data_IF_726440496654
#
_entry.id   IF_726440496654
#
_cell.length_a   1.000
_cell.length_b   1.000
_cell.length_c   1.000
_cell.angle_alpha   90.00
_cell.angle_beta   90.00
_cell.angle_gamma   90.00
#
_symmetry.space_group_name_H-M   'P 1'
#
loop_
_entity.id
_entity.type
_entity.pdbx_description
1 polymer ?
#
# COMPACT_ATOMS: atom_id res chain seq x y z
N UNK A 1 11.90 0.29 -11.74
CA UNK A 1 11.37 1.94 -12.41
C UNK A 1 11.15 3.05 -11.73
N UNK A 2 10.74 3.86 -12.34
CA UNK A 2 9.66 5.17 -11.65
C UNK A 2 8.20 5.13 -12.49
N UNK A 3 7.90 6.20 -12.34
CA UNK A 3 6.13 6.50 -12.65
C UNK A 3 5.89 6.50 -14.31
N UNK A 4 7.41 7.01 -15.24
CA UNK A 4 7.19 6.72 -16.68
C UNK A 4 7.09 5.30 -16.80
N UNK A 5 7.92 4.50 -16.59
CA UNK A 5 8.37 3.18 -16.76
C UNK A 5 6.88 2.30 -16.37
N UNK A 6 6.73 2.47 -15.10
CA UNK A 6 5.73 2.09 -14.73
C UNK A 6 4.46 2.59 -15.96
N UNK A 7 4.24 3.85 -16.57
CA UNK A 7 3.09 3.88 -17.32
C UNK A 7 3.22 3.06 -18.74
N UNK A 8 4.10 2.63 -18.89
CA UNK A 8 4.50 1.72 -20.24
C UNK A 8 4.42 0.36 -19.93
N UNK A 9 4.06 0.06 -18.53
CA UNK A 9 4.31 -1.53 -18.01
C UNK A 9 2.32 -1.65 -17.52
N UNK A 10 1.80 -1.05 -17.78
CA UNK A 10 0.35 -1.02 -17.31
C UNK A 10 -0.46 -2.00 -17.30
N UNK A 11 -0.76 -2.14 -18.97
CA UNK A 11 -1.24 -3.42 -19.56
C UNK A 11 -0.70 -4.64 -19.47
N UNK A 12 0.67 -4.94 -18.98
CA UNK A 12 1.42 -6.19 -18.42
C UNK A 12 1.03 -6.59 -17.45
N UNK A 13 1.06 -5.41 -16.21
CA UNK A 13 0.49 -5.53 -15.26
C UNK A 13 -1.28 -6.23 -14.84
N UNK A 14 -2.00 -5.81 -16.04
CA UNK A 14 -3.43 -6.20 -15.79
C UNK A 14 -3.40 -7.90 -16.47
N UNK A 15 -2.77 -7.94 -17.87
CA UNK A 15 -2.13 -9.29 -18.07
C UNK A 15 -1.75 -10.15 -16.88
N UNK A 16 -0.69 -9.75 -16.23
CA UNK A 16 -0.04 -10.81 -14.66
C UNK A 16 -1.22 -10.81 -14.13
N UNK A 17 -2.51 -9.84 -13.84
CA UNK A 17 -3.51 -9.92 -13.28
C UNK A 17 -4.61 -10.91 -13.19
N UNK A 18 -4.98 -10.62 -14.64
CA UNK A 18 -6.27 -11.93 -14.85
C UNK A 18 -5.11 -12.87 -15.15
N UNK A 19 -4.38 -13.90 -15.37
CA UNK A 19 -3.50 -14.41 -15.44
C UNK A 19 -2.93 -15.28 -13.96
N UNK A 20 -3.55 -14.25 -12.83
CA UNK A 20 -2.82 -14.66 -11.58
C UNK A 20 -1.11 -14.91 -11.59
N UNK A 21 -0.47 -14.86 -11.90
CA UNK A 21 0.86 -14.34 -12.13
C UNK A 21 2.11 -13.70 -11.02
N UNK A 22 2.19 -14.60 -10.28
CA UNK A 22 3.57 -13.54 -9.20
C UNK A 22 4.49 -12.26 -9.73
N UNK A 23 4.45 -11.32 -9.41
CA UNK A 23 4.99 -10.48 -10.19
C UNK A 23 5.25 -8.93 -8.30
N UNK A 24 6.86 -9.25 -8.85
CA UNK A 24 7.08 -7.39 -8.05
C UNK A 24 7.82 -6.52 -8.74
N UNK A 25 7.10 -5.31 -8.44
CA UNK A 25 7.75 -3.94 -9.19
C UNK A 25 8.21 -2.95 -8.36
N UNK A 26 9.38 -2.59 -8.72
CA UNK A 26 9.64 -1.74 -7.65
C UNK A 26 9.58 -0.54 -8.45
N UNK A 27 8.96 0.53 -7.62
CA UNK A 27 8.92 1.88 -8.83
C UNK A 27 9.38 3.35 -7.25
N UNK A 28 10.27 3.56 -7.83
CA UNK A 28 11.58 4.68 -7.35
C UNK A 28 10.65 5.71 -8.23
N UNK A 29 9.78 6.41 -6.88
CA UNK A 29 9.12 7.86 -7.11
C UNK A 29 9.99 8.57 -7.49
N UNK A 30 9.87 9.49 -8.12
CA UNK A 30 10.32 10.91 -8.10
C UNK A 30 9.41 12.11 -8.75
N UNK A 31 9.28 13.11 -8.64
CA UNK A 31 8.70 14.37 -8.97
C UNK A 31 8.49 14.22 -10.03
N UNK A 32 7.00 13.71 -11.00
CA UNK A 32 6.00 13.78 -12.03
C UNK A 32 5.26 15.43 -12.42
N UNK A 33 4.55 15.31 -13.53
CA UNK A 33 4.10 14.44 -14.32
C UNK A 33 5.04 14.44 -15.83
N UNK A 34 5.30 13.33 -16.05
CA UNK A 34 6.18 12.80 -17.00
C UNK A 34 7.99 12.67 -16.81
N UNK A 35 8.51 13.29 -17.54
CA UNK A 35 10.33 13.03 -16.87
C UNK A 35 10.07 14.18 -15.53
N UNK A 36 9.27 14.91 -15.50
CA UNK A 36 9.26 16.06 -14.13
C UNK A 36 10.36 16.32 -13.67
N UNK A 37 11.02 16.24 -12.34
CA UNK A 37 12.13 16.22 -11.43
C UNK A 37 12.99 14.63 -11.61
N UNK A 38 13.60 14.49 -11.96
CA UNK A 38 15.01 13.28 -12.36
C UNK A 38 15.12 12.99 -11.62
N UNK A 39 15.68 13.52 -10.30
CA UNK A 39 16.68 13.39 -9.38
C UNK A 39 16.01 14.09 -8.57
N UNK A 40 14.82 14.60 -8.27
CA UNK A 40 13.99 14.80 -6.84
C UNK A 40 13.26 14.33 -6.46
N UNK A 41 13.08 13.52 -4.82
CA UNK A 41 12.05 13.02 -4.27
C UNK A 41 10.46 13.03 -3.98
N UNK A 42 9.42 12.66 -4.80
CA UNK A 42 8.14 12.91 -4.39
C UNK A 42 7.59 11.58 -4.41
N UNK A 43 6.33 11.73 -3.79
CA UNK A 43 5.31 10.57 -3.24
C UNK A 43 4.11 10.57 -3.88
N UNK A 44 4.16 10.85 -5.47
CA UNK A 44 3.01 11.06 -6.68
C UNK A 44 2.85 9.96 -7.26
N UNK A 45 2.92 8.65 -7.13
CA UNK A 45 3.21 7.87 -7.89
C UNK A 45 1.94 6.90 -7.31
N UNK A 46 1.42 6.89 -5.95
CA UNK A 46 0.30 6.22 -5.11
C UNK A 46 -0.58 5.92 -6.14
N UNK A 47 -1.48 6.68 -6.32
CA UNK A 47 -2.40 6.74 -7.20
C UNK A 47 -2.20 5.80 -8.66
N UNK A 48 -1.23 5.97 -9.55
CA UNK A 48 -0.55 4.90 -10.23
C UNK A 48 -0.47 3.94 -9.88
N UNK A 49 0.10 3.36 -8.85
CA UNK A 49 0.48 2.16 -8.44
C UNK A 49 -0.42 1.51 -7.99
N UNK A 50 -1.80 2.25 -7.25
CA UNK A 50 -3.06 1.64 -7.02
C UNK A 50 -3.93 1.74 -8.28
N UNK A 51 -3.81 2.25 -9.10
CA UNK A 51 -5.20 2.43 -9.73
C UNK A 51 -4.58 2.23 -11.73
N UNK A 52 -3.45 1.87 -11.52
CA UNK A 52 -3.11 2.34 -13.02
C UNK A 52 -3.41 0.68 -13.68
N UNK A 53 -4.97 0.41 -14.31
CA UNK A 53 -5.17 -0.94 -14.55
C UNK A 53 -6.57 -0.48 -15.65
N UNK A 54 -6.74 -1.05 -16.63
CA UNK A 54 -8.21 -1.20 -17.09
C UNK A 54 -8.73 -2.50 -16.72
N UNK A 55 -10.19 -2.30 -16.27
CA UNK A 55 -11.54 -3.33 -15.43
C UNK A 55 -10.49 -3.66 -13.92
N UNK A 56 -11.44 -4.02 -13.32
CA UNK A 56 -11.34 -4.21 -11.52
C UNK A 56 -9.92 -5.03 -11.55
N UNK A 57 -9.46 -4.30 -10.95
CA UNK A 57 -8.09 -4.77 -10.19
C UNK A 57 -7.03 -4.00 -9.19
N UNK A 58 -7.59 -5.48 -8.34
CA UNK A 58 -6.36 -5.32 -6.73
C UNK A 58 -5.36 -5.90 -6.34
N UNK A 59 -4.30 -5.08 -6.53
CA UNK A 59 -2.67 -5.39 -6.15
C UNK A 59 -2.34 -4.68 -4.87
N UNK A 60 -1.48 -5.34 -4.18
CA UNK A 60 -0.76 -4.63 -3.03
C UNK A 60 0.57 -3.91 -3.42
N UNK A 61 0.24 -2.78 -2.62
CA UNK A 61 1.41 -1.58 -2.76
C UNK A 61 1.65 -1.34 -1.80
N UNK A 62 3.03 -1.83 -1.50
CA UNK A 62 4.23 -1.58 -0.06
C UNK A 62 4.99 -0.56 -0.02
N UNK A 63 5.01 0.17 1.16
CA UNK A 63 6.27 1.13 0.80
C UNK A 63 7.25 1.46 2.14
N UNK A 64 8.17 0.89 1.66
CA UNK A 64 9.43 1.08 2.69
C UNK A 64 9.52 2.44 3.52
N UNK A 65 10.32 2.53 4.76
CA UNK A 65 10.24 3.78 5.54
C UNK A 65 11.51 4.06 5.44
N UNK A 66 12.79 2.89 5.67
CA UNK A 66 13.68 3.33 5.85
C UNK A 66 15.13 2.51 4.44
N UNK A 67 15.84 2.49 4.76
CA UNK A 67 17.11 1.85 3.96
C UNK A 67 17.08 0.58 4.45
N UNK A 68 17.02 0.23 5.95
CA UNK A 68 16.93 -0.73 6.77
C UNK A 68 16.09 -1.54 6.30
N UNK A 69 14.64 -1.26 6.45
CA UNK A 69 13.34 -1.36 6.05
C UNK A 69 13.19 -2.17 4.75
N UNK A 70 13.55 -1.64 3.69
CA UNK A 70 13.82 -1.74 2.11
C UNK A 70 13.74 -2.98 1.91
N UNK A 71 14.72 -3.81 2.71
CA UNK A 71 15.15 -5.39 2.59
C UNK A 71 13.97 -6.13 3.43
N UNK A 72 13.23 -5.98 4.16
CA UNK A 72 12.16 -6.43 4.81
C UNK A 72 10.87 -6.11 4.20
N UNK A 73 10.57 -5.39 3.29
CA UNK A 73 9.28 -4.83 2.61
C UNK A 73 9.45 -5.49 1.30
N UNK A 74 11.02 -5.38 1.07
CA UNK A 74 10.99 -6.66 -0.62
C UNK A 74 10.48 -8.06 -0.27
N UNK A 75 11.49 -8.98 0.90
CA UNK A 75 10.95 -10.34 0.80
C UNK A 75 9.13 -9.97 1.22
N UNK A 76 8.53 -8.91 1.87
CA UNK A 76 7.50 -9.13 2.08
C UNK A 76 6.35 -9.43 0.90
N UNK A 77 6.89 -8.68 -0.16
CA UNK A 77 6.38 -8.22 -1.46
C UNK A 77 6.72 -9.53 -2.32
N UNK A 78 7.87 -10.06 -2.49
CA UNK A 78 7.62 -11.48 -2.79
C UNK A 78 6.82 -12.83 -2.15
N UNK A 79 6.90 -12.38 -1.03
CA UNK A 79 5.63 -13.20 -0.01
C UNK A 79 4.15 -13.00 -0.69
N UNK A 80 4.15 -11.79 -0.88
CA UNK A 80 2.71 -11.77 -1.36
C UNK A 80 2.52 -12.00 -2.63
N UNK A 81 3.35 -11.54 -3.44
CA UNK A 81 3.35 -12.02 -4.63
C UNK A 81 2.94 -13.51 -5.08
N UNK A 82 3.76 -14.43 -4.31
CA UNK A 82 3.61 -16.03 -4.15
C UNK A 82 2.34 -16.51 -3.92
N UNK A 83 2.24 -15.83 -2.51
CA UNK A 83 0.90 -16.53 -1.93
C UNK A 83 -0.07 -15.84 -2.37
N UNK A 84 -0.24 -14.88 -3.00
CA UNK A 84 -1.69 -14.26 -4.10
C UNK A 84 -1.51 -14.31 -5.07
N UNK A 85 -0.61 -14.50 -5.86
CA UNK A 85 -0.22 -14.75 -6.73
C UNK A 85 -1.17 -13.90 -8.09
N UNK A 86 -0.15 -12.90 -7.67
CA UNK A 86 -0.51 -11.29 -7.95
C UNK A 86 0.30 -10.47 -8.46
N UNK A 87 0.48 -9.24 -9.18
CA UNK A 87 1.54 -8.07 -9.17
C UNK A 87 1.44 -7.66 -7.64
N UNK A 88 2.46 -7.42 -7.22
CA UNK A 88 2.80 -6.78 -6.21
C UNK A 88 3.77 -5.49 -5.89
N UNK A 89 3.28 -4.24 -5.45
CA UNK A 89 4.06 -3.10 -6.20
C UNK A 89 5.01 -2.61 -4.93
N UNK A 90 6.01 -2.19 -5.05
CA UNK A 90 7.32 -1.87 -4.04
C UNK A 90 7.50 -0.34 -4.54
N UNK A 91 6.39 0.61 -3.64
CA UNK A 91 6.36 2.01 -3.96
C UNK A 91 7.43 2.74 -2.85
N UNK A 92 8.85 2.79 -3.17
CA UNK A 92 9.77 3.32 -2.84
C UNK A 92 10.03 4.80 -3.43
N UNK A 93 11.02 5.82 -2.72
CA UNK A 93 10.90 6.80 -3.09
C UNK A 93 12.85 7.51 -3.61
N UNK A 94 12.69 8.67 -3.76
CA UNK A 94 14.53 8.73 -4.33
C UNK A 94 15.17 9.07 -3.07
N UNK A 95 14.53 9.44 -1.78
CA UNK A 95 15.50 9.88 -0.36
C UNK A 95 15.57 8.42 -0.04
N UNK A 96 15.14 7.54 -0.04
CA UNK A 96 15.56 5.90 0.40
C UNK A 96 16.38 5.50 -0.84
N UNK A 97 16.57 5.88 -1.94
CA UNK A 97 16.76 4.87 -2.47
C UNK A 97 18.40 5.42 -2.83
N UNK A 98 18.23 7.07 -3.05
CA UNK A 98 19.90 7.10 -3.04
C UNK A 98 20.87 7.33 -2.27
N UNK A 99 19.86 7.66 -0.63
CA UNK A 99 20.30 7.49 0.77
C UNK A 99 21.52 6.84 1.41
N UNK A 100 22.58 6.68 1.27
CA UNK A 100 23.84 6.08 2.18
C UNK A 100 23.09 6.13 4.06
N UNK A 101 23.12 5.18 4.58
CA UNK A 101 22.76 4.93 5.93
C UNK A 101 23.49 3.57 6.44
N UNK A 102 24.14 4.44 7.79
CA UNK A 102 24.87 2.66 8.36
C UNK A 102 23.56 1.49 9.22
N UNK A 103 23.73 0.51 8.69
CA UNK A 103 22.42 -0.39 8.54
C UNK A 103 23.67 -1.59 10.10
N UNK A 104 22.99 -1.68 11.13
CA UNK A 104 22.76 -3.55 11.47
C UNK A 104 22.74 -4.19 10.42
N UNK A 105 23.84 -5.41 10.48
CA UNK A 105 24.06 -6.24 9.89
C UNK A 105 22.17 -7.14 9.14
N UNK A 106 21.91 -7.24 8.31
CA UNK A 106 20.68 -8.10 8.03
C UNK A 106 20.53 -9.41 8.55
N UNK A 107 19.80 -9.82 9.87
CA UNK A 107 19.44 -11.36 9.56
C UNK A 107 18.38 -11.49 9.14
N UNK A 108 18.70 -13.03 8.33
CA UNK A 108 18.43 -12.87 7.27
C UNK A 108 17.12 -14.06 7.82
N UNK A 109 18.02 -14.74 8.53
CA UNK A 109 16.77 -15.90 9.71
C UNK A 109 15.33 -15.85 9.85
N UNK A 110 15.37 -14.27 9.97
CA UNK A 110 13.89 -13.38 10.56
C UNK A 110 13.27 -13.26 10.13
N UNK A 111 13.33 -13.85 8.67
CA UNK A 111 12.43 -12.93 7.51
C UNK A 111 11.95 -14.95 7.00
N UNK A 112 10.23 -15.11 6.86
CA UNK A 112 10.19 -16.41 6.46
C UNK A 112 10.02 -15.74 4.70
N UNK A 113 10.04 -17.11 3.77
CA UNK A 113 10.06 -16.99 2.99
C UNK A 113 8.99 -18.00 2.38
N UNK A 114 7.47 -17.26 1.87
CA UNK A 114 6.92 -18.15 1.18
C UNK A 114 6.78 -18.68 -0.23
N UNK A 115 6.77 -19.88 -0.09
CA UNK A 115 6.52 -20.65 -1.56
C UNK A 115 5.33 -20.72 -1.91
N UNK A 116 4.91 -20.10 -3.75
CA UNK A 116 3.69 -20.68 -4.24
C UNK A 116 3.32 -22.20 -4.23
N UNK A 117 1.99 -22.04 -3.96
CA UNK A 117 1.04 -23.07 -4.03
C UNK A 117 1.30 -24.20 -5.28
N UNK A 118 1.64 -24.94 -5.26
CA UNK A 118 2.20 -25.73 -6.70
C UNK A 118 1.30 -27.31 -6.16
N UNK A 119 0.23 -27.52 -7.32
CA UNK A 119 -0.76 -28.59 -7.70
C UNK A 119 0.13 -29.81 -6.73
N UNK A 120 -0.55 -30.62 -5.96
CA UNK A 120 -0.09 -32.13 -5.73
C UNK A 120 -0.65 -33.50 -7.12
N UNK A 121 -0.04 -34.52 -6.86
CA UNK A 121 -0.79 -35.44 -7.71
C UNK A 121 -2.25 -36.21 -8.19
N UNK A 122 -2.88 -35.89 -6.95
CA UNK A 122 -4.20 -35.63 -7.01
C UNK A 122 -4.95 -34.75 -7.82
N UNK A 123 -3.97 -33.52 -7.62
CA UNK A 123 -4.75 -32.24 -8.66
C UNK A 123 -4.10 -32.31 -9.58
N UNK A 124 -3.11 -33.08 -9.98
CA UNK A 124 -2.39 -33.40 -11.73
C UNK A 124 -3.60 -33.65 -12.45
N UNK A 125 -4.19 -35.10 -11.77
CA UNK A 125 -4.98 -35.46 -12.61
C UNK A 125 -6.40 -34.97 -13.23
N UNK A 126 -7.09 -34.09 -12.86
CA UNK A 126 -7.91 -33.35 -13.56
C UNK A 126 -7.06 -31.88 -13.21
N UNK A 127 -6.13 -30.99 -13.66
CA UNK A 127 -5.80 -29.58 -13.55
C UNK A 127 -6.96 -28.85 -13.92
N UNK A 128 -6.95 -27.84 -12.86
CA UNK A 128 -7.63 -26.65 -13.61
C UNK A 128 -6.97 -25.40 -13.14
N UNK A 129 -6.26 -24.74 -13.47
CA UNK A 129 -5.21 -23.90 -12.88
C UNK A 129 -6.05 -22.80 -12.45
N UNK A 130 -7.38 -21.83 -12.55
CA UNK A 130 -8.34 -21.21 -12.26
C UNK A 130 -8.83 -21.35 -11.24
N UNK A 131 -8.81 -22.78 -10.66
CA UNK A 131 -10.32 -23.06 -10.01
C UNK A 131 -10.30 -22.71 -8.61
N UNK A 132 -11.65 -22.79 -8.78
CA UNK A 132 -12.34 -21.64 -7.80
C UNK A 132 -12.07 -22.68 -6.40
N UNK A 133 -11.63 -21.64 -5.54
CA UNK A 133 -11.04 -22.35 -3.99
C UNK A 133 -11.66 -21.25 -2.68
N UNK A 134 -11.82 -21.88 -1.68
CA UNK A 134 -12.58 -21.01 -0.57
C UNK A 134 -11.60 -19.51 -0.66
N UNK A 135 -9.86 -19.83 -0.37
CA UNK A 135 -9.00 -18.86 -0.26
C UNK A 135 -8.54 -17.64 -1.38
N UNK A 136 -9.83 -18.45 -2.32
CA UNK A 136 -9.50 -17.59 -4.02
C UNK A 136 -8.07 -17.52 -4.81
N UNK A 137 -7.24 -18.62 -3.87
CA UNK A 137 -5.53 -19.20 -4.41
C UNK A 137 -5.49 -20.35 -5.36
N UNK A 138 -5.13 -20.63 -6.26
CA UNK A 138 -5.23 -22.09 -7.01
C UNK A 138 -3.93 -22.29 -6.97
N UNK A 139 -3.55 -23.91 -7.50
CA UNK A 139 -2.42 -24.14 -7.51
C UNK A 139 -1.73 -24.00 -8.72
N UNK A 140 -0.71 -23.11 -9.11
CA UNK A 140 -0.25 -22.97 -10.02
C UNK A 140 1.51 -24.30 -10.25
N UNK A 141 1.08 -24.77 -11.59
CA UNK A 141 2.10 -25.65 -11.89
C UNK A 141 3.50 -24.87 -12.42
N UNK A 142 4.72 -25.73 -12.76
CA UNK A 142 5.66 -24.99 -13.45
C UNK A 142 6.14 -26.02 -14.99
N UNK A 143 6.80 -25.11 -15.54
CA UNK A 143 7.29 -25.96 -16.94
C UNK A 143 7.82 -27.40 -16.88
N UNK A 144 7.78 -28.62 -17.37
CA UNK A 144 7.47 -30.02 -17.03
C UNK A 144 7.24 -30.45 -16.19
N UNK A 145 6.06 -30.04 -15.70
CA UNK A 145 5.10 -30.88 -14.34
C UNK A 145 3.86 -31.44 -15.21
N UNK A 146 4.58 -32.96 -15.52
CA UNK A 146 3.19 -33.59 -16.06
C UNK A 146 2.11 -33.64 -15.46
N UNK A 147 0.89 -33.59 -16.68
CA UNK A 147 -0.54 -33.09 -16.16
C UNK A 147 -0.57 -31.51 -15.62
N UNK A 148 0.10 -30.72 -15.87
CA UNK A 148 0.44 -29.68 -15.37
C UNK A 148 -0.13 -28.21 -16.22
N UNK A 149 -0.46 -29.04 -17.83
CA UNK A 149 -0.20 -28.14 -18.65
C UNK A 149 -1.89 -26.88 -18.83
N UNK A 150 -1.55 -25.72 -18.94
CA UNK A 150 -2.55 -24.89 -19.26
C UNK A 150 -2.58 -24.17 -20.50
N UNK A 151 -3.75 -23.19 -20.92
CA UNK A 151 -3.71 -22.02 -21.42
C UNK A 151 -3.50 -20.85 -20.61
N UNK A 152 -2.26 -19.82 -20.96
CA UNK A 152 -2.41 -18.45 -20.49
C UNK A 152 -2.68 -17.51 -21.48
N UNK A 153 -3.69 -17.29 -20.97
CA UNK A 153 -3.98 -16.20 -21.94
C UNK A 153 -4.44 -14.54 -20.80
N UNK A 154 -4.52 -13.36 -21.92
CA UNK A 154 -5.39 -12.19 -21.90
C UNK A 154 -6.85 -12.35 -21.78
N UNK A 155 -7.23 -12.96 -21.81
CA UNK A 155 -8.73 -12.92 -22.36
C UNK A 155 -9.16 -13.72 -20.81
N UNK A 156 -10.23 -13.48 -20.46
CA UNK A 156 -11.15 -14.28 -19.88
C UNK A 156 -11.35 -15.36 -19.99
N UNK A 157 -11.47 -15.91 -18.97
CA UNK A 157 -11.42 -17.75 -19.19
C UNK A 157 -12.10 -18.23 -17.71
N UNK A 158 -12.51 -19.37 -17.97
CA UNK A 158 -13.20 -20.16 -17.02
C UNK A 158 -11.89 -21.04 -16.36
N UNK A 159 -11.89 -22.13 -15.15
CA UNK A 159 -11.39 -22.78 -14.42
C UNK A 159 -10.50 -23.56 -15.16
N UNK A 160 -10.30 -24.08 -16.52
CA UNK A 160 -9.56 -24.31 -17.51
C UNK A 160 -9.05 -23.83 -17.89
N UNK A 161 -8.85 -22.16 -18.00
CA UNK A 161 -8.23 -21.63 -19.03
C UNK A 161 -8.76 -21.40 -20.23
N UNK A 162 -9.96 -22.09 -20.43
CA UNK A 162 -10.22 -21.96 -21.70
C UNK A 162 -11.41 -20.67 -21.61
N UNK A 163 -11.32 -19.61 -23.43
CA UNK A 163 -11.65 -18.46 -23.43
C UNK A 163 -12.91 -18.33 -22.99
N UNK A 164 -13.41 -17.51 -22.26
CA UNK A 164 -14.94 -17.49 -21.90
C UNK A 164 -15.45 -16.18 -22.67
N UNK A 165 -16.45 -15.39 -23.07
CA UNK A 165 -17.75 -14.24 -23.13
C UNK A 165 -18.81 -14.23 -22.30
N UNK A 166 -18.96 -15.28 -21.27
CA UNK A 166 -19.54 -15.45 -20.39
C UNK A 166 -19.50 -14.63 -19.35
N UNK A 167 -20.52 -13.54 -18.90
CA UNK A 167 -20.93 -12.59 -17.82
C UNK A 167 -20.91 -13.43 -16.70
N UNK A 168 -21.68 -14.43 -16.18
CA UNK A 168 -21.83 -15.36 -15.13
C UNK A 168 -20.07 -15.58 -14.98
N UNK A 169 -19.31 -16.20 -15.34
CA UNK A 169 -17.82 -16.67 -15.24
C UNK A 169 -16.89 -15.31 -14.78
N UNK A 170 -17.33 -14.73 -15.61
CA UNK A 170 -16.34 -13.41 -15.65
C UNK A 170 -16.59 -13.07 -13.98
N UNK A 171 -17.58 -12.40 -13.57
CA UNK A 171 -18.13 -12.51 -12.46
C UNK A 171 -17.52 -13.15 -11.52
N UNK A 172 -17.71 -14.79 -11.49
CA UNK A 172 -17.09 -15.92 -10.59
C UNK A 172 -15.91 -15.35 -10.43
N UNK A 173 -14.96 -15.51 -11.41
CA UNK A 173 -13.33 -15.07 -11.49
C UNK A 173 -13.40 -13.70 -11.37
N UNK A 174 -13.79 -12.68 -10.76
CA UNK A 174 -13.78 -11.10 -10.42
C UNK A 174 -13.34 -11.45 -8.96
N UNK A 175 -14.71 -12.19 -8.04
CA UNK A 175 -14.86 -12.55 -7.33
C UNK A 175 -13.79 -13.40 -6.24
N UNK A 176 -13.32 -14.43 -7.31
CA UNK A 176 -12.06 -15.19 -6.74
C UNK A 176 -10.74 -14.24 -7.04
N UNK A 177 -10.13 -13.74 -7.49
CA UNK A 177 -9.18 -12.44 -7.65
C UNK A 177 -8.89 -11.50 -6.57
N UNK A 178 -10.58 -11.04 -6.64
CA UNK A 178 -10.78 -10.35 -5.13
C UNK A 178 -10.38 -10.64 -3.69
N UNK A 179 -11.58 -12.15 -3.66
CA UNK A 179 -11.23 -12.54 -2.19
C UNK A 179 -10.05 -13.19 -1.84
N UNK A 180 -9.18 -13.62 -2.87
CA UNK A 180 -7.48 -13.63 -1.81
C UNK A 180 -6.76 -12.85 -0.85
N UNK A 181 -7.55 -11.49 -1.22
CA UNK A 181 -7.07 -10.28 -0.45
C UNK A 181 -7.91 -9.98 1.04
N UNK A 182 -8.53 -11.23 1.02
CA UNK A 182 -9.37 -10.90 2.59
C UNK A 182 -8.19 -11.23 3.67
N UNK A 183 -7.53 -12.25 3.40
CA UNK A 183 -6.55 -12.17 4.39
C UNK A 183 -4.97 -11.25 4.65
N UNK A 184 -4.96 -10.38 3.57
CA UNK A 184 -4.11 -9.28 3.70
C UNK A 184 -4.43 -8.10 4.33
N UNK A 185 -6.22 -7.74 3.64
CA UNK A 185 -6.80 -6.74 4.95
C UNK A 185 -6.44 -6.86 6.29
N UNK A 186 -6.60 -8.15 6.80
CA UNK A 186 -6.44 -8.54 8.07
C UNK A 186 -4.64 -8.20 8.83
N UNK A 187 -4.14 -8.17 8.20
CA UNK A 187 -2.49 -8.10 8.28
C UNK A 187 -2.09 -6.75 9.09
N UNK A 188 -2.32 -6.55 10.48
CA UNK A 188 -1.56 -5.40 11.04
C UNK A 188 -0.46 -5.32 11.35
N UNK A 189 0.52 -6.33 11.08
CA UNK A 189 1.98 -5.95 11.02
C UNK A 189 2.81 -5.19 10.34
N UNK A 190 1.77 -4.93 8.94
CA UNK A 190 2.19 -3.97 7.91
C UNK A 190 2.21 -2.72 8.61
N UNK A 191 1.65 -2.35 9.86
CA UNK A 191 1.53 -1.23 10.25
C UNK A 191 2.17 -0.92 11.34
N UNK A 192 2.89 0.21 11.46
CA UNK A 192 3.42 0.38 13.19
C UNK A 192 2.20 0.99 13.54
N UNK A 193 2.34 1.49 14.70
CA UNK A 193 1.50 2.51 15.58
C UNK A 193 2.57 2.85 16.39
N UNK A 194 2.57 4.23 17.03
CA UNK A 194 3.31 4.58 18.03
C UNK A 194 2.32 5.63 18.65
N UNK A 195 2.65 5.62 19.82
CA UNK A 195 1.96 6.30 21.19
C UNK A 195 0.64 6.00 21.49
N UNK A 196 -0.48 6.31 22.29
CA UNK A 196 -1.84 5.94 22.99
C UNK A 196 -2.78 5.81 22.20
N UNK A 197 -3.78 4.92 22.19
CA UNK A 197 -4.89 4.84 21.47
C UNK A 197 -6.20 5.98 21.38
N UNK A 198 -5.87 6.34 22.84
CA UNK A 198 -7.11 7.05 23.30
C UNK A 198 -6.63 9.14 22.54
N UNK A 199 -5.22 9.04 22.10
CA UNK A 199 -4.70 10.03 21.77
C UNK A 199 -5.75 10.81 20.52
N UNK A 200 -5.81 11.94 21.25
CA UNK A 200 -6.83 12.87 20.12
C UNK A 200 -6.25 13.62 18.92
N UNK A 201 -4.76 13.67 18.45
CA UNK A 201 -4.00 13.91 17.89
C UNK A 201 -3.48 12.78 17.05
N UNK A 202 -4.04 12.93 15.85
CA UNK A 202 -3.30 11.93 14.56
C UNK A 202 -2.44 11.94 13.58
N UNK A 203 -1.47 11.42 13.67
CA UNK A 203 -0.34 11.45 12.52
C UNK A 203 -0.13 10.43 11.73
N UNK A 204 -0.38 10.81 10.26
CA UNK A 204 -0.51 9.69 9.34
C UNK A 204 0.78 10.14 8.25
N UNK A 205 1.43 8.86 7.86
CA UNK A 205 2.89 9.02 7.11
C UNK A 205 3.48 7.65 6.63
N UNK A 206 4.26 7.94 5.57
CA UNK A 206 4.55 6.73 4.66
C UNK A 206 5.72 7.06 3.65
N UNK A 207 6.71 6.13 3.92
CA UNK A 207 7.96 6.43 3.09
C UNK A 207 8.90 6.72 3.32
N UNK A 208 9.48 7.78 2.96
CA UNK A 208 10.76 8.77 3.32
C UNK A 208 10.68 9.49 4.61
N UNK A 209 8.83 10.09 4.35
CA UNK A 209 8.50 11.12 5.20
C UNK A 209 8.31 10.44 6.74
N UNK A 210 8.12 9.28 6.54
CA UNK A 210 7.63 8.37 8.12
C UNK A 210 8.80 8.78 8.78
N UNK A 211 9.96 8.92 8.61
CA UNK A 211 10.89 9.25 9.49
C UNK A 211 11.03 10.39 10.38
N UNK A 212 10.83 11.45 9.57
CA UNK A 212 10.42 12.77 9.95
C UNK A 212 9.09 12.83 11.18
N UNK A 213 8.24 12.06 10.51
CA UNK A 213 7.02 12.22 11.47
C UNK A 213 7.32 11.16 12.60
N UNK A 214 8.20 10.07 12.92
CA UNK A 214 8.51 9.53 14.06
C UNK A 214 9.25 10.82 15.20
N UNK A 215 9.80 11.51 14.56
CA UNK A 215 10.93 12.67 15.15
C UNK A 215 10.09 13.18 15.39
N UNK A 216 9.16 13.99 15.20
CA UNK A 216 7.93 15.21 14.95
C UNK A 216 6.47 14.44 16.00
N UNK A 217 6.62 13.49 15.98
CA UNK A 217 6.13 12.60 17.56
C UNK A 217 7.26 12.57 18.30
N UNK A 218 8.00 12.26 18.54
CA UNK A 218 8.83 12.16 19.45
C UNK A 218 8.95 13.62 20.54
N UNK A 219 8.96 14.98 19.66
CA UNK A 219 9.59 16.27 20.20
C UNK A 219 8.14 16.53 20.99
N UNK A 220 6.79 16.33 20.36
CA UNK A 220 5.71 16.71 20.38
C UNK A 220 5.34 15.69 21.60
N UNK A 221 5.39 14.92 21.80
CA UNK A 221 5.23 13.75 23.12
C UNK A 221 5.65 14.43 24.38
N UNK A 222 7.73 14.81 24.14
CA UNK A 222 8.45 15.94 24.88
C UNK A 222 7.85 16.87 25.22
N UNK A 223 7.00 17.43 24.45
CA UNK A 223 6.09 18.49 25.01
C UNK A 223 4.64 18.55 25.72
N UNK A 224 4.45 17.13 25.73
CA UNK A 224 2.93 16.77 26.77
C UNK A 224 2.11 16.48 25.48
N UNK A 225 2.31 17.23 24.31
CA UNK A 225 1.26 16.67 23.45
C UNK A 225 0.82 15.34 23.16
N UNK A 226 -0.68 15.29 23.57
CA UNK A 226 -1.40 13.66 23.48
C UNK A 226 -1.43 13.43 21.93
N UNK A 227 -0.54 12.88 21.25
CA UNK A 227 -0.50 12.27 20.24
C UNK A 227 -0.01 11.06 19.46
N UNK A 228 -0.75 10.72 18.37
CA UNK A 228 -0.01 9.21 17.78
C UNK A 228 0.15 9.36 16.33
N UNK A 229 0.81 8.27 16.34
CA UNK A 229 1.66 8.45 14.52
C UNK A 229 1.04 6.88 14.46
N UNK A 230 0.30 6.45 12.82
CA UNK A 230 0.45 5.04 12.00
C UNK A 230 1.47 5.89 11.14
N UNK A 231 2.31 4.45 10.84
CA UNK A 231 2.62 4.22 9.66
C UNK A 231 2.84 3.34 8.68
N UNK A 232 1.89 2.90 7.93
CA UNK A 232 1.59 2.01 6.95
C UNK A 232 2.80 1.35 5.88
N UNK A 233 3.08 0.33 6.34
CA UNK A 233 3.90 0.22 5.10
C UNK A 233 2.60 -0.86 3.65
N UNK A 234 1.36 -1.32 4.16
CA UNK A 234 0.64 -1.40 3.39
C UNK A 234 0.35 -0.27 3.19
N UNK A 235 0.21 0.56 2.03
CA UNK A 235 -0.56 1.60 0.94
C UNK A 235 -1.47 1.29 0.64
N UNK A 236 -2.20 0.03 -0.20
CA UNK A 236 -3.23 -0.42 -1.04
C UNK A 236 -3.03 -2.25 -0.91
N UNK A 237 -4.19 -2.75 -1.37
CA UNK A 237 -5.55 -1.84 -0.65
C UNK A 237 -5.72 -1.81 0.84
N UNK A 238 -6.58 -0.48 1.28
CA UNK A 238 -6.63 0.14 2.32
C UNK A 238 -7.29 -1.25 3.53
N UNK A 239 -6.72 -1.21 4.52
CA UNK A 239 -7.10 -1.99 5.55
C UNK A 239 -7.96 -0.64 6.64
N UNK A 240 -9.41 -0.90 6.18
CA UNK A 240 -10.42 -0.24 6.59
C UNK A 240 -10.50 -0.18 8.21
N UNK A 241 -10.48 -1.74 8.75
CA UNK A 241 -10.00 -1.92 10.33
C UNK A 241 -9.37 -1.15 11.21
N UNK A 242 -7.90 -1.54 10.66
CA UNK A 242 -6.86 -0.39 10.77
C UNK A 242 -6.85 0.75 11.19
N UNK A 243 -7.04 1.81 10.10
CA UNK A 243 -7.28 2.88 9.73
C UNK A 243 -8.81 3.45 10.91
N UNK A 244 -10.06 3.09 10.59
CA UNK A 244 -11.21 2.91 11.31
C UNK A 244 -10.49 2.94 13.10
N UNK A 245 -9.90 1.85 13.52
CA UNK A 245 -9.24 1.44 14.70
C UNK A 245 -8.16 2.97 14.83
N UNK A 246 -7.45 3.20 14.42
CA UNK A 246 -6.78 4.54 14.87
C UNK A 246 -7.18 5.62 14.77
N UNK A 247 -8.34 6.01 13.79
CA UNK A 247 -8.47 7.40 13.44
C UNK A 247 -10.16 7.05 15.07
N UNK A 248 -10.30 6.32 15.61
CA UNK A 248 -11.73 6.42 16.54
C UNK A 248 -11.57 7.40 17.58
N UNK A 249 -10.52 8.15 18.32
CA UNK A 249 -10.01 9.03 19.02
C UNK A 249 -9.26 10.00 18.84
N UNK A 250 -8.81 10.24 17.61
CA UNK A 250 -8.87 11.05 16.58
C UNK A 250 -9.82 12.41 16.84
N UNK A 251 -9.62 13.93 16.94
CA UNK A 251 -10.20 14.82 16.52
C UNK A 251 -9.76 15.71 15.69
N UNK A 252 -8.20 15.93 15.81
CA UNK A 252 -7.37 16.32 14.77
C UNK A 252 -6.34 16.19 14.59
N UNK A 253 -5.75 16.29 13.23
CA UNK A 253 -4.28 15.38 12.71
C UNK A 253 -3.71 15.97 11.56
N UNK A 254 -2.47 15.12 11.16
CA UNK A 254 -2.00 15.09 9.99
C UNK A 254 -2.02 13.83 9.05
N UNK A 255 -2.14 14.07 7.81
CA UNK A 255 -1.29 12.90 6.28
C UNK A 255 -0.59 13.57 6.20
N UNK A 256 0.58 13.18 6.17
CA UNK A 256 1.86 14.35 5.47
C UNK A 256 2.52 13.37 4.77
N UNK A 257 2.45 14.33 3.31
CA UNK A 257 3.13 13.18 2.56
C UNK A 257 3.90 14.43 1.09
N UNK A 258 4.64 13.96 0.35
CA UNK A 258 5.64 14.60 -0.28
C UNK A 258 4.80 14.51 -1.55
N UNK A 259 3.39 15.15 -2.06
CA UNK A 259 3.06 14.77 -3.16
C UNK A 259 1.95 16.63 -3.12
N UNK A 260 2.01 16.81 -4.25
CA UNK A 260 0.79 18.26 -4.80
C UNK A 260 -0.35 18.11 -4.22
N UNK A 261 -1.04 16.79 -4.34
CA UNK A 261 -2.36 16.39 -4.33
C UNK A 261 -2.62 15.89 -2.92
N UNK A 262 -2.10 15.41 -2.23
CA UNK A 262 -2.37 14.40 -0.84
C UNK A 262 -2.88 13.25 -1.29
N UNK A 263 -2.12 12.12 -1.89
CA UNK A 263 -2.55 11.02 -2.52
C UNK A 263 -3.25 10.05 -1.36
N UNK A 264 -2.64 9.67 -0.37
CA UNK A 264 -2.71 8.96 0.68
C UNK A 264 -4.04 9.73 1.31
N UNK A 265 -3.79 11.53 1.55
CA UNK A 265 -4.90 11.63 2.07
C UNK A 265 -6.45 11.31 1.52
N UNK A 266 -6.19 11.35 -0.04
CA UNK A 266 -7.40 10.93 -0.82
C UNK A 266 -7.80 9.66 -0.84
N UNK A 267 -6.86 8.88 -0.68
CA UNK A 267 -6.95 7.22 -0.85
C UNK A 267 -7.85 6.94 0.20
N UNK A 268 -7.18 7.48 1.75
CA UNK A 268 -8.13 7.08 3.09
C UNK A 268 -9.21 7.47 3.12
N UNK A 269 -9.85 8.58 2.28
CA UNK A 269 -11.04 9.80 2.20
C UNK A 269 -12.10 8.60 1.24
N UNK A 270 -11.72 8.12 0.27
CA UNK A 270 -12.18 7.12 -0.46
C UNK A 270 -12.79 5.73 0.49
N UNK A 271 -11.82 5.27 1.64
CA UNK A 271 -12.07 4.03 1.87
C UNK A 271 -12.68 4.30 3.66
N UNK A 272 -11.93 5.03 4.06
CA UNK A 272 -12.66 5.11 5.34
C UNK A 272 -13.36 6.34 5.88
N UNK A 273 -13.95 6.95 6.85
CA UNK A 273 -14.35 7.87 7.90
C UNK A 273 -12.63 8.37 7.92
N UNK A 274 -12.64 9.54 7.57
CA UNK A 274 -11.66 10.32 7.81
C UNK A 274 -12.33 11.65 8.64
N UNK A 275 -11.69 11.74 10.11
CA UNK A 275 -12.44 13.09 10.91
C UNK A 275 -12.03 14.19 10.59
N UNK A 276 -12.96 15.09 10.40
CA UNK A 276 -13.03 16.54 9.81
C UNK A 276 -11.96 17.38 9.85
N UNK A 277 -11.30 17.02 11.39
CA UNK A 277 -10.05 17.52 11.89
C UNK A 277 -8.59 16.89 11.43
N UNK A 278 -8.74 15.91 10.65
CA UNK A 278 -7.27 15.56 9.89
C UNK A 278 -7.50 16.28 8.26
N UNK A 279 -6.52 17.02 8.59
CA UNK A 279 -5.93 17.81 7.54
C UNK A 279 -5.00 17.35 6.84
N UNK A 280 -4.88 17.40 5.50
CA UNK A 280 -3.27 17.11 4.55
C UNK A 280 -2.44 18.10 4.65
N UNK A 281 -1.64 17.65 5.01
CA UNK A 281 0.22 18.23 4.79
C UNK A 281 1.05 17.89 4.31
N UNK A 282 0.98 18.29 2.90
CA UNK A 282 1.15 17.93 1.35
C UNK A 282 2.45 19.35 0.85
N UNK A 283 3.23 18.40 0.75
CA UNK A 283 4.50 19.93 0.12
C UNK A 283 5.16 18.81 -1.48
N UNK A 284 5.18 19.74 -2.78
CA UNK A 284 5.39 19.04 -4.21
C UNK A 284 7.02 19.86 -4.46
N UNK A 285 8.02 19.29 -5.05
CA UNK A 285 8.96 19.96 -5.93
C UNK A 285 10.18 19.81 -5.11
N UNK A 286 10.43 18.83 -4.71
CA UNK A 286 11.34 18.21 -4.09
C UNK A 286 11.85 19.15 -2.62
N UNK A 287 11.19 19.84 -1.85
CA UNK A 287 11.46 20.76 -0.59
C UNK A 287 10.80 19.91 0.56
N UNK A 288 11.94 19.17 1.03
CA UNK A 288 11.46 18.04 2.70
C UNK A 288 10.84 19.05 3.51
N UNK A 289 9.63 18.33 4.18
CA UNK A 289 9.03 18.27 5.15
C UNK A 289 9.97 17.87 6.26
N UNK A 290 9.76 19.42 7.47
CA UNK A 290 11.14 18.97 8.50
C UNK A 290 10.12 18.62 9.78
N UNK A 291 10.77 17.76 10.57
CA UNK A 291 10.08 17.49 11.93
C UNK A 291 9.57 18.41 12.63
N UNK A 292 10.28 19.80 12.65
CA UNK A 292 9.63 21.43 13.49
C UNK A 292 8.65 21.37 12.34
N UNK A 293 7.97 21.57 11.16
CA UNK A 293 7.33 22.51 10.76
C UNK A 293 5.75 21.11 10.96
N UNK A 294 6.08 19.57 10.96
CA UNK A 294 4.93 18.93 11.47
C UNK A 294 4.76 19.16 12.96
N UNK A 295 5.63 19.39 13.53
CA UNK A 295 5.45 19.62 15.79
C UNK A 295 4.62 20.99 15.20
N UNK A 296 4.94 22.05 14.41
CA UNK A 296 4.36 23.07 14.74
C UNK A 296 2.61 22.75 14.32
N UNK A 297 2.62 22.25 13.22
CA UNK A 297 1.08 22.19 13.03
C UNK A 297 0.02 21.33 14.15
N UNK A 298 1.52 20.65 14.52
CA UNK A 298 0.53 19.28 16.03
C UNK A 298 0.09 20.58 17.47
N UNK A 299 0.88 21.44 16.96
CA UNK A 299 0.97 22.54 17.71
C UNK A 299 -0.56 23.03 17.93
N UNK A 300 -0.76 23.80 17.09
CA UNK A 300 -2.16 24.41 16.45
C UNK A 300 -3.15 24.05 16.34
N UNK A 301 -3.12 22.60 15.88
CA UNK A 301 -4.53 21.60 15.97
C UNK A 301 -4.32 21.38 17.68
N UNK A 302 -3.54 21.00 18.63
CA UNK A 302 -3.51 21.05 19.86
C UNK A 302 -4.43 22.08 20.70
N UNK A 303 -3.83 23.32 20.10
CA UNK A 303 -4.57 24.32 20.56
C UNK A 303 -6.20 24.72 20.05
N UNK A 304 -6.35 24.23 19.07
CA UNK A 304 -7.76 24.52 18.13
C UNK A 304 -8.52 23.58 18.88
N UNK A 305 -8.08 22.46 19.58
CA UNK A 305 -9.10 21.19 20.05
C UNK A 305 -9.50 21.73 21.57
N UNK A 306 -8.57 22.50 21.73
CA UNK A 306 -9.29 22.72 23.60
C UNK A 306 -9.93 24.48 23.57
N UNK A 307 -10.10 24.48 22.48
CA UNK A 307 -11.37 25.93 22.07
C UNK A 307 -12.41 25.43 22.36
N UNK A 308 -13.16 25.91 22.88
CA UNK A 308 -14.93 25.40 22.52
C UNK A 308 -14.90 25.78 21.64
N UNK A 309 -15.88 25.15 20.68
CA UNK A 309 -16.71 25.02 19.24
C UNK A 309 -17.51 26.56 19.84
N UNK A 310 -16.80 27.46 18.71
CA UNK A 310 -17.92 28.76 18.82
C UNK A 310 -19.29 28.54 18.08
N UNK A 311 -20.12 28.56 19.03
CA UNK A 311 -21.51 28.43 18.34
C UNK A 311 -22.13 29.61 17.24
N UNK A 312 -21.80 28.97 15.92
CA UNK A 312 -21.96 29.67 15.02
C UNK A 312 -23.68 30.10 15.10
N UNK A 313 -23.34 31.42 15.50
CA UNK A 313 -24.67 32.15 16.04
C UNK A 313 -25.85 31.88 14.59
N UNK A 314 -26.81 31.74 14.36
CA UNK A 314 -27.72 31.34 13.00
C UNK A 314 -27.68 33.07 12.30
N UNK A 315 -27.48 33.30 11.51
CA UNK A 315 -27.42 34.57 10.65
C UNK A 315 -28.88 34.20 10.42
N UNK A 316 -29.73 35.98 11.25
CA UNK A 316 -31.08 36.00 10.66
C UNK A 316 -31.48 36.46 9.91
#
# INVERSE_FOLDING_TARGET
>A
TSGPGMALKTEMMGLASIAEIPLVIVDVQRGGPSTGLPTKPEQSDLFMAAFSAHGDVLRPVLAPTSVADTFGVTVEAFNLAEQFQTPVIVLSDQEIAQRKETVEPIDTGRFTVIERRVPNAAELVDYQRYRLTEDGVSPISHPGMAGGNYQGAGIEHNERANPTASGRIHQQMNDKRFKKFDALLRRRDLYEQLGPDDAPLGLVAWGSVAGVCREAWALARAEGLHAKLLIPRLLYPVSEEVYAGFFRAVRGGLVVELSYQGQLYRLLRMAVDVPPGVQRFCRSGANPITPREVLHRLRDLSVSLQQPAQSAAPEV
#
